data_IF_149131137450
#
_entry.id   IF_149131137450
#
_cell.length_a   1.000
_cell.length_b   1.000
_cell.length_c   1.000
_cell.angle_alpha   90.00
_cell.angle_beta   90.00
_cell.angle_gamma   90.00
#
_symmetry.space_group_name_H-M   'P 1'
#
loop_
_entity.id
_entity.type
_entity.pdbx_description
1 polymer ?
#
# COMPACT_ATOMS: atom_id res chain seq x y z
N UNK A 1 41.74 -16.84 -46.92
CA UNK A 1 41.47 -18.20 -48.47
C UNK A 1 40.15 -18.01 -48.05
N UNK A 2 38.88 -17.47 -48.76
CA UNK A 2 38.33 -17.89 -49.70
C UNK A 2 37.26 -18.72 -49.29
N UNK A 3 35.90 -18.66 -49.47
CA UNK A 3 35.26 -17.41 -50.96
C UNK A 3 34.17 -18.37 -50.70
N UNK A 4 32.89 -17.12 -50.65
CA UNK A 4 31.34 -17.34 -51.77
C UNK A 4 30.31 -18.56 -51.44
N UNK A 5 29.17 -17.65 -51.55
CA UNK A 5 28.48 -17.09 -52.44
C UNK A 5 27.62 -17.97 -52.79
N UNK A 6 25.78 -17.80 -52.63
CA UNK A 6 24.69 -17.44 -53.25
C UNK A 6 23.93 -17.54 -52.96
N UNK A 7 22.73 -16.67 -52.73
CA UNK A 7 21.37 -16.12 -53.83
C UNK A 7 20.68 -17.41 -54.10
N UNK A 8 19.21 -17.34 -53.82
CA UNK A 8 18.10 -16.93 -54.79
C UNK A 8 16.91 -16.75 -54.47
N UNK A 9 16.05 -15.27 -54.53
CA UNK A 9 15.03 -15.34 -54.89
C UNK A 9 14.33 -15.91 -55.01
N UNK A 10 12.85 -15.71 -54.88
CA UNK A 10 11.50 -15.48 -55.51
C UNK A 10 10.67 -15.29 -55.31
N UNK A 11 9.85 -13.97 -55.35
CA UNK A 11 8.66 -13.16 -55.67
C UNK A 11 7.77 -14.34 -56.29
N UNK A 12 6.65 -14.18 -56.25
CA UNK A 12 4.96 -14.62 -56.86
C UNK A 12 4.04 -13.71 -56.12
N UNK A 13 3.43 -12.56 -56.94
CA UNK A 13 2.42 -12.13 -56.69
C UNK A 13 1.44 -12.38 -57.89
N UNK A 14 0.23 -12.49 -57.49
CA UNK A 14 -1.25 -12.43 -58.23
C UNK A 14 -2.15 -12.59 -57.50
N UNK A 15 -2.89 -11.24 -57.22
CA UNK A 15 -3.86 -10.36 -58.36
C UNK A 15 -5.08 -11.18 -58.67
N UNK A 16 -6.33 -10.54 -58.00
CA UNK A 16 -7.95 -9.94 -58.45
C UNK A 16 -8.35 -11.52 -59.10
N UNK A 17 -9.48 -11.61 -58.72
CA UNK A 17 -10.58 -10.82 -59.86
C UNK A 17 -11.73 -10.77 -58.86
N UNK A 18 -13.03 -10.24 -59.84
CA UNK A 18 -14.48 -10.32 -58.34
C UNK A 18 -15.37 -10.41 -59.92
N UNK A 19 -16.24 -11.46 -59.21
CA UNK A 19 -17.82 -11.53 -59.93
C UNK A 19 -18.67 -11.96 -59.45
N UNK A 20 -19.77 -11.06 -59.01
CA UNK A 20 -21.20 -11.14 -58.58
C UNK A 20 -21.90 -12.61 -59.20
N UNK A 21 -22.26 -13.42 -58.38
CA UNK A 21 -23.78 -13.56 -58.69
C UNK A 21 -23.85 -14.22 -57.48
N UNK A 22 -25.67 -13.63 -57.52
CA UNK A 22 -26.80 -13.80 -56.41
C UNK A 22 -27.09 -15.61 -56.64
N UNK A 23 -27.34 -16.21 -55.66
CA UNK A 23 -28.39 -16.71 -55.65
C UNK A 23 -28.88 -16.86 -54.22
N UNK A 24 -30.42 -17.04 -53.58
CA UNK A 24 -30.50 -17.47 -52.37
C UNK A 24 -30.93 -18.36 -52.21
N UNK A 25 -30.69 -18.54 -50.75
CA UNK A 25 -32.07 -19.40 -49.62
C UNK A 25 -31.28 -20.56 -48.60
N UNK A 26 -31.60 -20.34 -47.60
CA UNK A 26 -32.06 -20.51 -46.21
C UNK A 26 -31.17 -20.59 -44.98
N UNK A 27 -32.14 -20.03 -44.39
CA UNK A 27 -31.56 -19.29 -42.67
C UNK A 27 -31.29 -20.55 -41.91
N UNK A 28 -30.19 -20.38 -41.21
CA UNK A 28 -29.64 -21.02 -40.27
C UNK A 28 -28.94 -20.19 -39.00
N UNK A 29 -29.90 -19.63 -38.25
CA UNK A 29 -29.62 -18.67 -37.26
C UNK A 29 -28.51 -19.17 -36.10
N UNK A 30 -26.97 -18.87 -36.68
CA UNK A 30 -26.08 -18.61 -35.44
C UNK A 30 -26.22 -17.96 -34.58
N UNK A 31 -26.64 -18.11 -33.30
CA UNK A 31 -26.70 -16.90 -32.04
C UNK A 31 -24.97 -16.85 -31.90
N UNK A 32 -24.00 -16.14 -32.56
CA UNK A 32 -22.93 -15.83 -31.84
C UNK A 32 -23.19 -15.13 -29.88
N UNK A 33 -23.16 -15.69 -29.60
CA UNK A 33 -22.68 -15.30 -28.33
C UNK A 33 -21.46 -14.43 -27.60
N UNK A 34 -21.77 -13.27 -27.96
CA UNK A 34 -20.96 -12.19 -27.50
C UNK A 34 -20.39 -12.27 -25.72
N UNK A 35 -19.45 -12.88 -25.21
CA UNK A 35 -18.92 -12.72 -24.16
C UNK A 35 -19.15 -11.41 -23.62
N UNK A 36 -19.83 -11.55 -23.18
CA UNK A 36 -19.89 -9.93 -22.33
C UNK A 36 -18.48 -9.90 -21.10
N UNK A 37 -17.44 -9.53 -21.56
CA UNK A 37 -16.55 -9.31 -20.43
C UNK A 37 -17.30 -8.42 -19.22
N UNK A 38 -17.02 -8.67 -18.00
CA UNK A 38 -17.98 -7.84 -17.07
C UNK A 38 -16.40 -7.01 -17.06
N UNK A 39 -17.11 -5.66 -17.37
CA UNK A 39 -16.64 -4.74 -16.85
C UNK A 39 -16.51 -4.25 -15.45
N UNK A 40 -15.00 -4.50 -15.42
CA UNK A 40 -14.32 -4.61 -13.91
C UNK A 40 -15.04 -3.16 -13.25
N UNK A 41 -15.88 -3.26 -12.57
CA UNK A 41 -16.00 -1.94 -11.63
C UNK A 41 -14.56 -1.26 -10.97
N UNK A 42 -14.17 -0.33 -11.94
CA UNK A 42 -13.50 0.82 -10.92
C UNK A 42 -13.97 1.35 -9.74
N UNK A 43 -13.59 1.07 -8.51
CA UNK A 43 -13.75 1.01 -7.29
C UNK A 43 -14.22 2.69 -7.41
N UNK A 44 -15.10 3.20 -7.41
CA UNK A 44 -15.73 4.59 -6.95
C UNK A 44 -14.49 4.83 -5.74
N UNK A 45 -13.49 5.89 -6.07
CA UNK A 45 -12.49 6.22 -5.18
C UNK A 45 -13.38 7.26 -4.53
N UNK A 46 -13.89 6.96 -3.06
CA UNK A 46 -14.63 7.77 -1.98
C UNK A 46 -14.30 9.00 -1.82
N UNK A 47 -15.45 9.61 -2.26
CA UNK A 47 -15.00 11.13 -2.32
C UNK A 47 -15.47 11.60 -0.41
N UNK A 48 -14.45 12.01 0.32
CA UNK A 48 -14.13 12.78 1.44
C UNK A 48 -14.32 14.13 1.05
N UNK A 49 -15.41 15.00 2.16
CA UNK A 49 -15.82 16.02 2.35
C UNK A 49 -14.59 17.14 2.96
N UNK A 50 -13.44 16.27 3.59
CA UNK A 50 -12.05 16.61 3.67
C UNK A 50 -10.77 16.07 3.41
N UNK A 51 -10.43 16.01 2.75
CA UNK A 51 -9.00 15.50 2.17
C UNK A 51 -7.99 15.50 3.46
N UNK A 52 -7.48 14.35 2.72
CA UNK A 52 -5.95 14.17 3.73
C UNK A 52 -4.67 15.28 3.63
N UNK A 53 -4.24 16.02 4.81
CA UNK A 53 -3.49 17.04 4.34
C UNK A 53 -2.00 16.28 3.99
N UNK A 54 -1.27 16.75 3.40
CA UNK A 54 0.08 16.21 2.84
C UNK A 54 1.32 16.14 4.47
N UNK A 55 1.00 17.21 5.29
CA UNK A 55 1.77 16.98 6.61
C UNK A 55 1.26 15.90 7.77
N UNK A 56 0.31 15.16 7.27
CA UNK A 56 0.06 14.00 8.01
C UNK A 56 0.88 12.90 8.08
N UNK A 57 1.61 12.54 9.36
CA UNK A 57 2.68 11.63 9.41
C UNK A 57 1.92 10.93 10.88
N UNK A 58 2.54 9.29 10.56
CA UNK A 58 2.64 8.46 11.54
C UNK A 58 4.47 7.91 11.91
N UNK A 59 4.23 8.63 13.40
CA UNK A 59 6.03 8.47 13.95
C UNK A 59 5.59 6.95 14.19
N UNK A 60 6.93 6.46 14.05
CA UNK A 60 7.33 5.19 14.74
C UNK A 60 8.42 4.81 15.52
N UNK A 61 8.38 4.29 16.33
CA UNK A 61 9.62 3.34 17.26
C UNK A 61 9.86 1.64 17.04
N UNK A 62 10.79 1.07 16.47
CA UNK A 62 10.99 0.36 16.23
C UNK A 62 12.60 0.21 17.72
N UNK A 63 12.54 -1.23 18.61
CA UNK A 63 13.56 -1.39 19.35
C UNK A 63 14.09 -2.65 19.45
N UNK A 64 15.21 -2.74 19.92
CA UNK A 64 16.14 -4.04 20.52
C UNK A 64 16.41 -4.14 21.99
N UNK A 65 16.97 -4.93 22.07
CA UNK A 65 17.45 -4.68 23.74
C UNK A 65 18.16 -3.90 23.95
N UNK A 66 19.56 -3.76 22.95
CA UNK A 66 19.91 -2.16 22.90
C UNK A 66 20.20 -1.48 21.87
N UNK A 67 19.09 -0.23 21.91
CA UNK A 67 19.37 0.28 21.03
C UNK A 67 17.48 0.86 20.78
N UNK A 68 17.55 1.52 19.62
CA UNK A 68 16.16 1.83 19.31
C UNK A 68 16.53 2.68 17.88
N UNK A 69 15.30 2.63 17.14
CA UNK A 69 15.07 3.48 15.88
C UNK A 69 13.91 4.14 15.74
N UNK A 70 13.93 5.66 15.59
CA UNK A 70 12.86 5.81 15.34
C UNK A 70 12.47 6.87 13.79
N UNK A 71 11.60 6.99 13.42
CA UNK A 71 11.20 7.62 12.01
C UNK A 71 9.41 7.67 11.72
N UNK A 72 9.11 8.29 10.38
CA UNK A 72 8.10 8.20 10.07
C UNK A 72 7.50 7.45 8.60
N UNK A 73 6.21 7.98 8.52
CA UNK A 73 5.61 7.17 7.28
C UNK A 73 4.68 8.61 6.72
N UNK A 74 4.58 8.98 5.87
CA UNK A 74 3.67 9.95 5.22
C UNK A 74 2.05 9.38 4.87
N UNK A 75 1.20 9.82 5.70
CA UNK A 75 -0.41 9.68 4.88
C UNK A 75 -0.39 10.28 3.71
N UNK A 76 -0.63 9.88 2.82
CA UNK A 76 -0.65 10.35 1.52
C UNK A 76 -1.79 10.56 0.88
N UNK A 77 -3.35 10.04 0.99
CA UNK A 77 -4.38 9.92 0.47
C UNK A 77 -5.30 9.76 1.83
N UNK A 78 -6.78 9.77 1.38
CA UNK A 78 -8.23 9.16 1.61
C UNK A 78 -8.60 10.46 2.63
N UNK A 79 -9.58 10.64 3.74
CA UNK A 79 -10.17 11.55 3.76
C UNK A 79 -10.96 11.26 5.31
N UNK A 80 -11.95 11.93 5.33
CA UNK A 80 -12.82 12.38 6.37
C UNK A 80 -14.23 12.79 6.03
N UNK A 81 -15.37 12.09 6.61
CA UNK A 81 -16.56 12.51 6.33
C UNK A 81 -16.79 12.44 7.93
N UNK A 82 -17.62 13.87 7.58
CA UNK A 82 -18.22 14.42 9.43
C UNK A 82 -20.24 14.61 9.28
N UNK A 83 -20.44 14.17 10.24
CA UNK A 83 -21.80 13.92 10.38
C UNK A 83 -22.09 14.81 11.69
N UNK A 84 -23.29 15.43 12.05
CA UNK A 84 -23.53 16.40 13.33
C UNK A 84 -22.56 16.14 14.27
N UNK A 85 -21.36 16.94 13.68
CA UNK A 85 -19.99 17.55 14.13
C UNK A 85 -19.07 16.43 15.07
N UNK A 86 -19.13 14.89 14.09
CA UNK A 86 -18.50 13.78 14.61
C UNK A 86 -18.34 13.26 13.07
N UNK A 87 -16.78 12.32 13.15
CA UNK A 87 -16.84 11.28 11.94
C UNK A 87 -17.83 10.83 12.09
N UNK A 88 -18.22 10.25 10.78
CA UNK A 88 -18.81 9.20 10.05
C UNK A 88 -18.26 8.35 9.75
N UNK A 89 -17.11 8.11 9.08
CA UNK A 89 -16.28 7.68 8.16
C UNK A 89 -14.96 7.98 7.77
N UNK A 90 -13.82 7.55 7.76
CA UNK A 90 -12.34 8.29 7.37
C UNK A 90 -11.64 6.74 6.62
N UNK A 91 -10.91 7.30 5.98
CA UNK A 91 -9.94 6.26 5.50
C UNK A 91 -8.28 7.41 5.31
N UNK A 92 -7.88 6.72 5.59
CA UNK A 92 -6.02 6.99 5.70
C UNK A 92 -5.10 5.82 4.79
N UNK A 93 -4.48 6.32 3.73
CA UNK A 93 -3.18 5.52 3.09
C UNK A 93 -2.42 6.17 3.56
N UNK A 94 -0.84 5.03 4.03
CA UNK A 94 0.10 5.71 4.28
C UNK A 94 1.21 5.07 2.84
N UNK A 95 1.73 5.87 2.36
CA UNK A 95 2.70 5.21 1.67
C UNK A 95 4.29 5.03 2.03
N UNK A 96 4.12 3.70 2.28
CA UNK A 96 5.26 3.05 2.69
C UNK A 96 6.61 2.98 1.91
N UNK A 97 6.67 3.82 0.82
CA UNK A 97 7.81 4.45 -0.08
C UNK A 97 8.19 5.35 1.08
N UNK A 98 7.27 5.72 1.56
CA UNK A 98 8.05 7.06 2.80
C UNK A 98 8.71 6.85 4.06
N UNK A 99 8.69 5.13 4.02
CA UNK A 99 9.70 5.48 5.17
C UNK A 99 10.90 5.92 5.47
N UNK A 100 11.03 6.54 7.01
CA UNK A 100 11.99 8.06 6.89
C UNK A 100 12.66 7.12 8.24
N UNK A 101 14.05 7.23 8.36
CA UNK A 101 14.63 7.16 9.51
C UNK A 101 15.26 8.51 10.05
N UNK A 102 14.89 9.52 11.00
CA UNK A 102 15.33 10.45 11.96
C UNK A 102 16.48 10.33 12.97
N UNK A 103 17.29 8.86 13.36
CA UNK A 103 17.61 9.56 14.04
C UNK A 103 19.21 9.26 13.92
N UNK A 104 19.76 8.39 12.45
CA UNK A 104 20.72 7.82 12.08
C UNK A 104 20.68 9.00 11.15
N UNK A 105 22.37 9.81 11.08
CA UNK A 105 22.55 10.67 10.14
C UNK A 105 22.91 9.91 8.83
N UNK A 106 22.99 10.51 7.76
CA UNK A 106 23.27 10.46 6.14
C UNK A 106 24.40 9.98 6.05
N UNK A 107 24.69 8.52 5.57
CA UNK A 107 26.04 8.21 5.34
C UNK A 107 26.27 7.00 6.85
N UNK A 108 26.00 7.66 7.96
CA UNK A 108 25.86 6.75 9.16
C UNK A 108 24.70 5.46 9.07
N UNK A 109 24.24 5.23 8.17
CA UNK A 109 23.69 4.14 7.94
C UNK A 109 21.66 3.98 7.71
N UNK A 110 21.48 5.66 7.76
CA UNK A 110 20.50 5.76 7.91
C UNK A 110 19.80 4.92 6.52
N UNK A 111 20.86 5.01 5.44
CA UNK A 111 19.85 4.85 4.12
C UNK A 111 19.95 2.97 3.90
N UNK A 112 20.83 2.42 4.51
CA UNK A 112 20.82 0.98 4.66
C UNK A 112 20.00 0.57 5.69
N UNK A 113 19.24 1.23 6.38
CA UNK A 113 17.64 0.69 7.54
C UNK A 113 16.63 0.97 6.81
N UNK A 114 16.73 2.32 6.32
CA UNK A 114 15.27 2.72 5.48
C UNK A 114 15.31 1.78 3.89
N UNK A 115 16.39 0.94 3.41
CA UNK A 115 16.79 0.13 2.05
C UNK A 115 16.02 -1.16 3.11
N UNK A 116 16.39 -1.49 4.10
CA UNK A 116 16.01 -2.94 4.81
C UNK A 116 14.86 -2.88 5.05
N UNK A 117 14.42 -1.75 5.91
CA UNK A 117 12.91 -1.58 6.24
C UNK A 117 11.75 -1.96 4.99
N UNK A 118 12.13 -1.44 3.93
CA UNK A 118 11.36 -0.87 2.43
C UNK A 118 11.71 -1.95 2.05
N UNK A 119 12.31 -3.03 2.11
CA UNK A 119 13.04 -4.10 1.61
C UNK A 119 13.53 -4.03 -0.09
N UNK A 120 14.27 -3.14 -0.37
CA UNK A 120 14.86 -2.35 -1.64
C UNK A 120 16.34 -2.76 -1.08
N UNK A 121 17.11 -3.12 -0.16
CA UNK A 121 18.40 -3.33 -0.22
C UNK A 121 18.62 -4.26 -1.08
N UNK A 122 18.71 -5.66 -0.46
CA UNK A 122 18.87 -6.83 -1.48
C UNK A 122 17.33 -7.67 -1.52
N UNK A 123 17.61 -8.82 -2.67
CA UNK A 123 16.34 -9.04 -2.85
C UNK A 123 16.29 -10.24 -2.45
N UNK A 124 17.16 -11.33 -1.40
CA UNK A 124 16.76 -11.84 -0.28
C UNK A 124 16.13 -11.43 0.76
N UNK A 125 16.64 -10.39 0.93
CA UNK A 125 15.80 -9.81 2.16
C UNK A 125 14.42 -8.67 2.20
N UNK A 126 14.33 -8.86 0.93
CA UNK A 126 12.66 -8.29 0.25
C UNK A 126 11.97 -8.41 1.67
N UNK A 127 11.22 -9.44 1.75
CA UNK A 127 10.38 -9.55 2.90
C UNK A 127 10.35 -9.87 4.60
N UNK A 128 12.13 -9.24 4.38
CA UNK A 128 12.11 -9.07 6.03
C UNK A 128 11.10 -8.30 7.29
N UNK A 129 10.83 -7.15 6.29
CA UNK A 129 10.15 -5.73 6.54
C UNK A 129 8.70 -5.78 6.07
N UNK A 130 8.58 -4.11 5.30
CA UNK A 130 7.45 -4.11 4.96
C UNK A 130 7.49 -4.63 3.09
N UNK A 131 8.59 -4.72 2.58
CA UNK A 131 8.67 -5.20 0.88
C UNK A 131 7.90 -4.23 0.31
N UNK A 132 8.34 -3.20 -0.07
CA UNK A 132 7.24 -1.81 -0.21
C UNK A 132 7.17 -2.00 -1.74
N UNK A 133 7.95 -3.12 -2.37
CA UNK A 133 7.59 -3.05 -4.31
C UNK A 133 6.43 -4.13 -4.18
N UNK A 134 6.41 -4.92 -3.43
CA UNK A 134 4.92 -5.66 -3.50
C UNK A 134 3.50 -5.03 -2.49
N UNK A 135 4.11 -4.52 -1.48
CA UNK A 135 3.08 -3.79 -0.69
C UNK A 135 3.41 -2.23 -0.26
N UNK A 136 2.86 -1.29 -1.19
CA UNK A 136 3.40 -0.07 -1.52
C UNK A 136 2.66 1.00 -0.22
N UNK A 137 1.74 0.59 -0.29
CA UNK A 137 0.72 1.01 0.89
C UNK A 137 0.30 0.53 2.23
N UNK A 138 -0.10 1.19 3.52
CA UNK A 138 -0.77 0.70 4.37
C UNK A 138 -1.89 1.55 4.77
N UNK A 139 -3.10 0.82 4.55
CA UNK A 139 -4.11 1.47 5.06
C UNK A 139 -5.05 1.45 6.53
N UNK A 140 -5.27 2.45 7.05
CA UNK A 140 -6.43 2.48 8.69
C UNK A 140 -7.72 2.94 8.03
N UNK A 141 -8.66 2.31 7.94
CA UNK A 141 -10.73 2.62 8.01
C UNK A 141 -10.79 2.73 9.47
N UNK A 142 -11.46 3.95 9.89
CA UNK A 142 -12.46 4.27 10.68
C UNK A 142 -13.77 2.91 10.83
N UNK A 143 -13.64 2.92 12.26
CA UNK A 143 -14.56 2.29 12.54
C UNK A 143 -15.63 3.28 13.88
N UNK A 144 -15.36 3.67 15.17
CA UNK A 144 -15.73 4.70 15.97
C UNK A 144 -14.37 5.05 16.42
N UNK A 145 -15.04 6.07 17.35
CA UNK A 145 -14.62 6.92 18.35
C UNK A 145 -15.63 7.38 19.31
N UNK A 146 -14.83 7.10 20.68
CA UNK A 146 -15.81 7.15 21.95
C UNK A 146 -15.60 8.36 22.54
N UNK A 147 -14.94 9.14 22.12
CA UNK A 147 -14.59 10.59 22.75
C UNK A 147 -13.18 10.51 23.25
N UNK A 148 -12.72 9.48 23.00
CA UNK A 148 -11.27 9.40 23.83
C UNK A 148 -10.31 8.06 23.32
N UNK A 149 -10.99 7.05 22.68
CA UNK A 149 -10.31 5.97 22.12
C UNK A 149 -10.71 5.79 20.45
N UNK A 150 -10.25 5.86 19.60
CA UNK A 150 -10.74 5.78 18.03
C UNK A 150 -10.11 4.70 17.84
N UNK A 151 -11.07 3.50 17.21
CA UNK A 151 -10.92 2.29 16.63
C UNK A 151 -11.22 2.28 14.92
N UNK A 152 -10.32 1.38 14.20
CA UNK A 152 -10.84 1.12 13.25
C UNK A 152 -9.95 -0.53 12.73
N UNK A 153 -9.86 -0.68 11.46
CA UNK A 153 -8.95 -1.47 10.81
C UNK A 153 -7.65 -1.32 10.29
N UNK A 154 -6.58 -1.70 10.40
CA UNK A 154 -5.31 -1.23 10.28
C UNK A 154 -4.89 -2.47 9.09
N UNK A 155 -5.19 -2.11 8.17
CA UNK A 155 -3.96 -3.24 7.22
C UNK A 155 -2.64 -2.74 6.33
N UNK A 156 -1.93 -3.87 6.96
CA UNK A 156 -0.07 -3.66 6.61
C UNK A 156 0.47 -5.23 5.97
N UNK A 157 0.77 -5.29 4.97
CA UNK A 157 0.75 -6.55 3.86
C UNK A 157 0.03 -7.21 3.66
N UNK A 158 -0.97 -6.29 2.90
CA UNK A 158 -2.72 -7.17 2.99
C UNK A 158 -3.17 -8.25 4.29
N UNK A 159 -2.16 -7.90 5.62
CA UNK A 159 -3.03 -8.69 6.87
C UNK A 159 -3.97 -7.26 7.16
N UNK A 160 -5.34 -7.31 8.07
CA UNK A 160 -5.97 -6.45 8.53
C UNK A 160 -6.30 -7.15 9.98
N UNK A 161 -6.26 -5.78 10.40
CA UNK A 161 -6.46 -6.38 12.21
C UNK A 161 -7.28 -5.08 12.65
N UNK A 162 -8.22 -4.88 13.56
CA UNK A 162 -8.82 -4.14 14.56
C UNK A 162 -7.89 -3.89 15.46
N UNK A 163 -7.40 -2.58 15.38
CA UNK A 163 -6.82 -1.67 16.31
C UNK A 163 -7.59 -0.59 16.85
N UNK A 164 -6.82 -0.12 18.53
CA UNK A 164 -8.16 0.47 18.83
C UNK A 164 -6.25 1.65 20.23
N UNK A 165 -6.83 2.29 19.27
CA UNK A 165 -5.79 3.83 20.52
C UNK A 165 -6.10 4.90 20.69
N UNK A 166 -5.83 5.33 21.93
CA UNK A 166 -5.82 7.38 22.58
C UNK A 166 -5.75 8.01 21.78
N UNK A 167 -7.02 8.73 21.52
CA UNK A 167 -6.63 9.98 20.63
C UNK A 167 -7.68 11.15 20.95
N UNK A 168 -7.01 12.10 20.55
CA UNK A 168 -7.91 13.45 20.55
C UNK A 168 -8.03 13.86 18.80
N UNK A 169 -9.94 13.70 19.04
CA UNK A 169 -10.18 14.13 17.77
C UNK A 169 -10.81 15.51 17.55
N UNK A 170 -10.61 16.36 16.75
CA UNK A 170 -10.68 17.80 16.95
C UNK A 170 -11.66 18.12 15.30
N UNK A 171 -12.80 18.45 15.55
CA UNK A 171 -13.72 18.72 14.03
C UNK A 171 -13.92 20.06 14.12
N UNK A 172 -13.65 20.76 12.96
CA UNK A 172 -13.94 22.31 12.92
C UNK A 172 -14.76 22.43 11.56
N UNK A 173 -15.35 23.32 10.96
CA UNK A 173 -15.82 23.46 9.65
C UNK A 173 -14.67 23.26 8.85
N UNK A 174 -13.86 23.37 8.52
CA UNK A 174 -12.63 23.95 7.57
C UNK A 174 -11.57 22.27 7.90
N UNK A 175 -11.61 21.74 9.11
CA UNK A 175 -10.48 20.83 9.23
C UNK A 175 -10.75 19.67 9.86
N UNK A 176 -10.33 18.42 9.93
CA UNK A 176 -10.74 17.29 11.18
C UNK A 176 -9.16 17.19 11.64
N UNK A 177 -8.62 17.18 12.81
CA UNK A 177 -7.31 16.63 13.38
C UNK A 177 -7.52 15.42 14.08
N UNK A 178 -6.49 14.73 13.57
CA UNK A 178 -6.79 13.45 14.73
C UNK A 178 -4.95 13.34 15.27
N UNK A 179 -4.88 13.44 16.45
CA UNK A 179 -3.72 13.38 17.11
C UNK A 179 -3.76 11.65 18.23
N UNK A 180 -2.69 11.11 18.09
CA UNK A 180 -2.77 9.95 19.15
C UNK A 180 -2.00 10.61 20.02
N UNK A 181 -2.12 9.31 21.35
CA UNK A 181 -1.07 9.20 22.37
C UNK A 181 0.09 8.22 21.61
N UNK A 182 0.82 7.69 22.14
CA UNK A 182 1.72 7.07 21.97
C UNK A 182 1.52 5.43 21.88
N UNK A 183 0.93 4.90 21.06
CA UNK A 183 0.22 3.00 21.05
C UNK A 183 0.99 2.30 20.72
N UNK A 184 0.79 1.20 20.99
CA UNK A 184 1.67 -0.69 20.46
C UNK A 184 1.08 -1.26 19.49
N UNK A 185 1.73 -1.40 17.93
CA UNK A 185 1.59 -2.56 17.31
C UNK A 185 2.03 -3.85 17.68
N UNK A 186 1.72 -5.41 17.26
CA UNK A 186 2.60 -6.06 17.42
C UNK A 186 2.38 -6.41 16.18
N UNK A 187 4.10 -6.15 15.40
CA UNK A 187 4.33 -6.26 14.44
C UNK A 187 4.36 -7.74 13.01
N UNK A 188 4.64 -8.66 14.21
CA UNK A 188 4.36 -9.86 13.71
C UNK A 188 2.71 -10.11 13.77
N UNK A 189 1.77 -9.92 13.79
CA UNK A 189 0.25 -10.05 13.31
C UNK A 189 0.30 -9.23 12.07
N UNK A 190 0.89 -8.48 11.42
CA UNK A 190 0.44 -8.01 9.88
C UNK A 190 1.83 -9.04 9.47
N UNK A 191 2.53 -10.19 9.53
CA UNK A 191 3.58 -10.77 8.72
C UNK A 191 4.50 -10.15 8.73
N UNK A 192 5.39 -9.31 9.74
CA UNK A 192 6.82 -8.98 9.62
C UNK A 192 7.33 -9.35 10.83
N UNK A 193 8.14 -10.17 10.33
CA UNK A 193 8.78 -11.61 11.48
C UNK A 193 10.23 -11.44 11.70
N UNK A 194 10.84 -10.49 10.94
CA UNK A 194 12.41 -10.40 10.55
C UNK A 194 12.84 -10.29 12.19
N UNK A 195 13.76 -11.06 12.44
CA UNK A 195 14.33 -11.04 13.82
C UNK A 195 13.73 -10.69 15.55
N UNK A 196 12.32 -11.88 14.94
CA UNK A 196 11.32 -11.67 15.91
C UNK A 196 11.81 -12.72 17.01
N UNK A 197 11.57 -12.48 18.29
CA UNK A 197 12.20 -13.90 19.19
C UNK A 197 10.63 -15.21 18.79
N UNK A 198 9.34 -14.78 19.07
CA UNK A 198 8.29 -14.56 18.97
C UNK A 198 8.32 -16.34 18.20
N UNK A 199 9.13 -15.73 17.07
CA UNK A 199 8.80 -16.63 15.65
C UNK A 199 10.40 -17.49 15.65
N UNK A 200 11.34 -16.65 15.91
CA UNK A 200 12.60 -17.61 16.04
C UNK A 200 13.64 -17.79 17.11
N UNK A 201 13.80 -19.11 17.40
CA UNK A 201 14.66 -19.29 18.17
C UNK A 201 16.20 -19.24 17.96
N UNK A 202 17.03 -19.25 19.48
CA UNK A 202 18.54 -18.77 19.47
C UNK A 202 18.41 -17.05 18.95
N UNK A 203 17.90 -16.29 18.82
CA UNK A 203 18.68 -15.15 18.14
C UNK A 203 19.17 -14.40 19.27
N UNK A 204 19.35 -15.12 20.76
CA UNK A 204 19.93 -14.42 21.98
C UNK A 204 19.21 -12.73 21.96
N UNK A 205 20.43 -11.80 22.45
CA UNK A 205 20.23 -10.36 22.69
C UNK A 205 20.24 -9.52 20.77
N UNK A 206 20.14 -10.40 19.89
CA UNK A 206 20.40 -9.61 18.99
C UNK A 206 18.67 -9.89 17.96
N UNK A 207 17.59 -10.14 19.04
CA UNK A 207 15.83 -9.94 18.34
C UNK A 207 15.54 -8.63 18.07
N UNK A 208 14.42 -8.51 17.64
CA UNK A 208 13.97 -7.07 17.32
C UNK A 208 12.64 -7.30 18.03
N UNK A 209 12.54 -6.45 18.68
CA UNK A 209 10.64 -6.08 19.63
C UNK A 209 9.42 -6.17 18.63
N UNK A 210 8.88 -7.53 18.92
CA UNK A 210 7.31 -7.49 18.33
C UNK A 210 7.21 -5.97 18.38
N UNK A 211 6.77 -5.38 19.41
CA UNK A 211 6.11 -4.31 19.31
C UNK A 211 6.56 -3.25 18.67
N UNK A 212 6.18 -2.30 18.04
CA UNK A 212 6.46 -0.94 17.43
C UNK A 212 5.51 -0.11 17.86
N UNK A 213 5.97 1.00 18.45
CA UNK A 213 5.37 2.27 19.43
C UNK A 213 5.00 3.01 18.02
N UNK A 214 3.85 3.45 17.74
CA UNK A 214 2.99 4.72 16.87
C UNK A 214 2.33 5.67 17.25
N UNK A 215 2.79 7.24 16.72
CA UNK A 215 1.88 8.46 16.77
C UNK A 215 1.48 8.58 16.24
N UNK A 216 0.03 8.59 15.56
CA UNK A 216 -0.50 9.40 14.37
C UNK A 216 -0.50 10.72 14.68
N UNK A 217 -0.51 11.45 13.70
CA UNK A 217 -0.79 13.04 13.62
C UNK A 217 -1.49 13.54 12.02
N UNK A 218 -2.24 13.13 12.11
CA UNK A 218 -3.27 13.35 10.91
C UNK A 218 -4.32 14.30 10.59
N UNK A 219 -4.52 15.08 9.63
CA UNK A 219 -5.08 16.39 9.44
C UNK A 219 -5.69 16.13 8.03
N UNK A 220 -7.09 16.12 8.07
CA UNK A 220 -7.91 16.53 6.80
C UNK A 220 -8.44 17.92 6.98
N UNK A 221 -8.47 18.51 5.26
CA UNK A 221 -8.95 19.75 5.22
C UNK A 221 -10.24 19.74 4.18
N UNK A 222 -10.75 20.63 3.99
CA UNK A 222 -11.99 21.30 2.67
C UNK A 222 -10.75 21.55 1.82
#
# INVERSE_FOLDING_TARGET
LTLCLAVVTAMVVVSCNNTNTQQNVDTESTTTEQMMVPEGTEAEAAQFAYAVDPMSVVEWIGSKPVGKHNGTVNVTSGGVNVENGAIKNAEFVLDMNTITDLDLKAGDGREMLEAHLKGTGKDDAADDFFNVKKYPTAKFVFKSFDGKTLTGDLTIKEVTKEISFPATVTVTDNAVSIVSKSFKINRVDFGVKYGSKSVFDNLKDKFINDDIELVVKAKATK
#
